data_IF_808042893098
#
_entry.id   IF_808042893098
#
_cell.length_a   1.000
_cell.length_b   1.000
_cell.length_c   1.000
_cell.angle_alpha   90.00
_cell.angle_beta   90.00
_cell.angle_gamma   90.00
#
_symmetry.space_group_name_H-M   'P 1'
#
loop_
_entity.id
_entity.type
_entity.pdbx_description
1 polymer ?
#
# COMPACT_ATOMS: atom_id res chain seq x y z
N UNK A 1 -10.80 -13.58 6.95
CA UNK A 1 -12.46 -13.82 6.57
C UNK A 1 -12.79 -14.65 8.01
N UNK A 2 -12.43 -16.17 8.15
CA UNK A 2 -13.06 -16.71 9.14
C UNK A 2 -12.79 -16.19 10.32
N UNK A 3 -12.48 -15.52 11.12
CA UNK A 3 -12.86 -14.68 12.51
C UNK A 3 -14.18 -13.37 11.93
N UNK A 4 -14.80 -12.79 10.89
CA UNK A 4 -15.74 -12.54 10.93
C UNK A 4 -17.01 -13.46 10.57
N UNK A 5 -16.37 -14.63 9.99
CA UNK A 5 -17.86 -15.41 9.55
C UNK A 5 -18.16 -15.72 11.03
N UNK A 6 -16.91 -16.03 11.87
CA UNK A 6 -16.97 -16.80 13.56
C UNK A 6 -18.54 -15.18 13.76
N UNK A 7 -17.92 -14.18 14.05
CA UNK A 7 -18.58 -13.25 14.85
C UNK A 7 -20.24 -13.00 14.27
N UNK A 8 -20.05 -13.20 12.38
CA UNK A 8 -21.59 -12.85 12.24
C UNK A 8 -22.26 -13.81 12.82
N UNK A 9 -21.71 -15.36 13.18
CA UNK A 9 -22.96 -16.26 13.41
C UNK A 9 -22.76 -16.38 15.05
N UNK A 10 -21.78 -15.75 15.36
CA UNK A 10 -22.27 -15.70 17.15
C UNK A 10 -23.04 -14.33 17.45
N UNK A 11 -23.32 -13.49 16.56
CA UNK A 11 -24.25 -12.19 17.08
C UNK A 11 -24.99 -12.78 16.36
N UNK A 12 -25.40 -13.74 15.20
CA UNK A 12 -26.97 -14.42 15.21
C UNK A 12 -27.45 -15.47 15.94
N UNK A 13 -26.79 -16.20 16.46
CA UNK A 13 -27.08 -16.96 17.59
C UNK A 13 -27.27 -16.43 19.35
N UNK A 14 -26.92 -15.30 19.46
CA UNK A 14 -26.82 -14.21 20.60
C UNK A 14 -28.03 -13.29 20.29
N UNK A 15 -28.76 -13.38 18.88
CA UNK A 15 -29.93 -12.35 18.59
C UNK A 15 -29.39 -11.28 18.93
N UNK A 16 -27.98 -10.74 18.70
CA UNK A 16 -27.38 -8.87 19.15
C UNK A 16 -28.18 -8.59 17.19
N UNK A 17 -28.61 -7.41 17.45
CA UNK A 17 -28.12 -6.52 16.70
C UNK A 17 -27.52 -5.37 16.46
N UNK A 18 -26.24 -5.50 15.26
CA UNK A 18 -25.31 -4.60 15.36
C UNK A 18 -24.89 -3.63 14.38
N UNK A 19 -24.88 -2.52 14.44
CA UNK A 19 -25.03 -1.60 13.66
C UNK A 19 -23.83 -2.07 12.48
N UNK A 20 -23.38 -2.95 12.15
CA UNK A 20 -22.35 -3.30 11.19
C UNK A 20 -22.59 -3.82 9.55
N UNK A 21 -21.54 -3.44 8.84
CA UNK A 21 -21.75 -4.05 7.27
C UNK A 21 -20.22 -5.22 7.55
N UNK A 22 -20.63 -6.39 7.65
CA UNK A 22 -19.34 -7.09 7.23
C UNK A 22 -18.92 -7.29 5.85
N UNK A 23 -18.21 -6.94 5.20
CA UNK A 23 -17.30 -7.09 4.14
C UNK A 23 -16.54 -8.33 3.54
N UNK A 24 -16.64 -8.75 2.88
CA UNK A 24 -15.30 -9.96 1.97
C UNK A 24 -14.87 -9.23 0.68
N UNK A 25 -13.99 -8.39 0.60
CA UNK A 25 -13.35 -7.52 -0.54
C UNK A 25 -12.43 -8.19 -0.81
N UNK A 26 -12.19 -7.95 -1.80
CA UNK A 26 -11.12 -8.32 -2.84
C UNK A 26 -9.98 -7.13 -3.56
N UNK A 27 -8.56 -7.62 -3.87
CA UNK A 27 -7.64 -6.84 -4.30
C UNK A 27 -6.90 -5.61 -3.32
N UNK A 28 -6.57 -6.00 -1.98
CA UNK A 28 -5.87 -5.45 -1.04
C UNK A 28 -4.19 -5.74 -1.26
N UNK A 29 -3.88 -7.50 -1.98
CA UNK A 29 -2.89 -7.51 -2.10
C UNK A 29 -2.32 -7.04 -3.24
N UNK A 30 -0.97 -7.04 -3.61
CA UNK A 30 -0.16 -6.69 -4.53
C UNK A 30 -0.89 -5.34 -5.62
N UNK A 31 -0.81 -6.36 -6.93
CA UNK A 31 -1.55 -5.63 -7.71
C UNK A 31 -2.81 -4.88 -8.04
N UNK A 32 -3.89 -5.64 -6.81
CA UNK A 32 -4.97 -5.66 -6.62
C UNK A 32 -5.33 -3.97 -6.33
N UNK A 33 -4.61 -2.96 -6.00
CA UNK A 33 -4.91 -1.59 -5.96
C UNK A 33 -5.66 -0.99 -5.01
N UNK A 34 -6.33 -2.12 -4.17
CA UNK A 34 -7.49 -1.82 -2.93
C UNK A 34 -8.82 -1.77 -3.29
N UNK A 35 -8.60 -2.26 -4.86
CA UNK A 35 -10.15 -2.09 -5.51
C UNK A 35 -11.58 -2.42 -4.82
N UNK A 36 -11.24 -3.37 -4.08
CA UNK A 36 -12.79 -3.90 -2.82
C UNK A 36 -12.59 -2.77 -2.38
N UNK A 37 -12.04 -2.61 -1.64
CA UNK A 37 -12.34 -1.19 -0.67
C UNK A 37 -12.52 0.18 -1.77
N UNK A 38 -12.41 0.43 -2.23
CA UNK A 38 -12.86 1.64 -3.22
C UNK A 38 -14.38 1.31 -3.39
N UNK A 39 -14.49 0.34 -4.17
CA UNK A 39 -16.17 0.00 -4.60
C UNK A 39 -16.85 -0.17 -3.30
N UNK A 40 -16.86 -0.36 -2.57
CA UNK A 40 -17.07 -0.26 -1.23
C UNK A 40 -17.62 0.93 -0.25
N UNK A 41 -16.37 1.64 -0.56
CA UNK A 41 -16.80 3.21 -0.36
C UNK A 41 -17.60 4.35 -1.27
N UNK A 42 -17.52 3.73 -2.58
CA UNK A 42 -18.21 4.61 -3.58
C UNK A 42 -19.61 3.90 -3.07
N UNK A 43 -19.58 2.58 -2.73
CA UNK A 43 -21.36 2.22 -2.61
C UNK A 43 -22.14 2.58 -1.20
N UNK A 44 -21.13 2.82 -0.55
CA UNK A 44 -21.90 2.67 0.95
C UNK A 44 -20.86 3.90 2.25
N UNK A 45 -20.74 4.56 1.77
CA UNK A 45 -19.93 5.52 2.40
C UNK A 45 -21.30 6.89 3.08
N UNK A 46 -22.12 6.77 2.39
CA UNK A 46 -23.06 7.93 3.24
C UNK A 46 -23.56 6.87 4.38
N UNK A 47 -23.62 5.92 4.64
CA UNK A 47 -23.88 4.94 5.13
C UNK A 47 -23.23 4.68 6.37
N UNK A 48 -21.88 4.81 5.87
CA UNK A 48 -21.09 4.60 7.24
C UNK A 48 -20.11 5.52 8.09
N UNK A 49 -20.52 5.25 9.43
CA UNK A 49 -19.40 6.17 10.37
C UNK A 49 -17.85 6.01 10.44
N UNK A 50 -17.46 4.55 9.97
CA UNK A 50 -16.18 4.22 10.40
C UNK A 50 -15.72 3.21 9.56
N UNK A 51 -14.85 3.11 9.25
CA UNK A 51 -14.00 1.81 8.47
C UNK A 51 -13.39 1.18 9.35
N UNK A 52 -13.59 -0.59 9.93
CA UNK A 52 -12.51 -1.29 10.11
C UNK A 52 -11.90 -2.26 8.88
N UNK A 53 -10.28 -2.23 8.79
CA UNK A 53 -10.20 -3.31 7.80
C UNK A 53 -9.54 -4.62 9.19
N UNK A 54 -9.99 -5.82 8.99
CA UNK A 54 -9.44 -6.84 9.69
C UNK A 54 -8.51 -7.46 8.86
N UNK A 55 -7.12 -6.72 9.31
CA UNK A 55 -5.47 -7.07 8.59
C UNK A 55 -4.64 -6.72 9.33
N UNK A 56 -3.77 -7.74 9.68
CA UNK A 56 -2.29 -7.43 10.35
C UNK A 56 -2.28 -8.15 11.81
N UNK A 57 -1.55 -7.87 12.16
CA UNK A 57 -1.84 -7.80 13.86
C UNK A 57 -2.46 -7.42 14.88
N UNK A 58 -3.09 -8.00 15.97
CA UNK A 58 -4.06 -7.90 17.11
C UNK A 58 -3.41 -6.52 17.83
N UNK A 59 -2.21 -6.27 17.77
CA UNK A 59 -1.91 -5.19 18.44
C UNK A 59 -1.50 -3.90 17.92
N UNK A 60 -1.24 -4.03 16.53
CA UNK A 60 -1.06 -3.12 16.16
C UNK A 60 -1.76 -2.43 15.19
N UNK A 61 -1.84 -1.32 15.61
CA UNK A 61 -3.04 -0.66 14.83
C UNK A 61 -3.08 0.78 13.80
N UNK A 62 -2.82 0.14 12.73
CA UNK A 62 -2.80 1.12 11.62
C UNK A 62 -4.15 2.24 11.22
N UNK A 63 -3.35 3.71 11.84
CA UNK A 63 -4.56 5.06 11.14
C UNK A 63 -3.59 5.66 10.75
N UNK A 64 -3.06 5.58 10.03
CA UNK A 64 -2.28 6.14 9.32
C UNK A 64 -1.61 5.63 7.58
N UNK A 65 -2.33 6.35 6.55
CA UNK A 65 -2.46 5.36 5.52
C UNK A 65 -1.16 5.72 4.55
N UNK A 66 -0.40 4.84 4.19
CA UNK A 66 0.90 4.65 3.65
C UNK A 66 0.42 4.95 2.20
N UNK A 67 0.47 6.03 1.16
CA UNK A 67 -0.18 5.96 -0.01
C UNK A 67 1.21 5.46 -1.13
N UNK A 68 1.00 4.93 -2.33
CA UNK A 68 1.70 4.53 -3.21
C UNK A 68 1.37 4.79 -4.48
N UNK A 69 2.97 5.30 -5.33
CA UNK A 69 2.65 5.34 -6.61
C UNK A 69 3.57 4.41 -7.48
N UNK A 70 3.22 3.21 -8.26
CA UNK A 70 4.42 2.25 -8.71
C UNK A 70 4.20 2.28 -10.07
N UNK A 71 5.55 2.42 -10.70
CA UNK A 71 5.38 2.47 -12.18
C UNK A 71 6.41 0.62 -12.90
N UNK A 72 5.93 0.74 -14.21
CA UNK A 72 7.22 -0.05 -14.78
C UNK A 72 7.54 0.51 -15.86
N UNK A 73 8.89 0.97 -16.07
CA UNK A 73 9.78 2.06 -17.59
C UNK A 73 10.25 0.91 -18.18
N UNK A 74 9.63 0.93 -19.29
CA UNK A 74 10.36 0.34 -20.75
C UNK A 74 11.20 0.92 -21.32
N UNK A 75 12.32 0.75 -21.14
CA UNK A 75 13.25 2.22 -22.26
C UNK A 75 13.44 1.60 -23.51
N UNK A 76 13.12 1.67 -24.71
CA UNK A 76 13.92 1.55 -26.02
C UNK A 76 14.95 2.19 -26.78
N UNK A 77 15.77 1.23 -27.23
CA UNK A 77 16.66 2.27 -28.15
C UNK A 77 17.22 1.28 -29.71
N UNK A 78 17.60 1.97 -30.46
CA UNK A 78 17.92 0.67 -31.93
C UNK A 78 18.59 -0.46 -31.39
N UNK A 79 19.70 -0.35 -30.06
CA UNK A 79 20.52 -1.15 -30.37
C UNK A 79 21.37 -1.85 -30.92
N UNK A 80 22.40 -2.66 -31.15
CA UNK A 80 23.41 -3.11 -32.33
C UNK A 80 24.47 -3.92 -31.92
N UNK A 81 25.24 -4.00 -32.75
CA UNK A 81 26.58 -4.98 -32.62
C UNK A 81 27.57 -3.77 -31.40
N UNK A 82 27.82 -4.75 -30.12
CA UNK A 82 28.82 -3.65 -29.51
C UNK A 82 30.00 -2.71 -30.36
N UNK A 83 30.58 -3.15 -31.10
CA UNK A 83 31.75 -3.12 -32.13
C UNK A 83 31.38 -2.06 -33.33
N UNK A 84 30.46 -3.13 -34.25
CA UNK A 84 29.99 -1.93 -35.44
C UNK A 84 29.17 -1.31 -35.29
N UNK A 85 28.34 -1.37 -34.22
CA UNK A 85 27.47 0.01 -33.82
C UNK A 85 27.72 0.78 -32.70
N UNK A 86 29.23 1.29 -32.86
CA UNK A 86 29.95 2.08 -31.11
C UNK A 86 29.56 3.18 -31.51
N UNK A 87 28.83 3.61 -30.77
CA UNK A 87 27.93 5.07 -29.86
C UNK A 87 26.96 4.95 -30.48
N UNK A 88 25.86 4.16 -30.74
CA UNK A 88 24.33 3.77 -30.69
C UNK A 88 23.85 3.83 -28.83
N UNK A 89 22.79 4.08 -28.90
CA UNK A 89 22.69 4.29 -27.88
C UNK A 89 22.08 3.13 -27.36
N UNK A 90 22.83 2.74 -26.05
CA UNK A 90 22.23 1.78 -25.13
C UNK A 90 21.45 1.98 -23.86
N UNK A 91 20.49 0.64 -23.86
CA UNK A 91 18.94 0.77 -22.90
C UNK A 91 19.50 0.71 -21.51
N UNK A 92 20.43 -0.21 -21.14
CA UNK A 92 20.83 -0.09 -19.93
C UNK A 92 21.38 1.28 -19.67
N UNK A 93 22.08 1.62 -19.99
CA UNK A 93 23.12 3.10 -19.98
C UNK A 93 22.12 3.87 -19.62
N UNK A 94 20.90 4.01 -20.37
CA UNK A 94 19.83 4.77 -20.80
C UNK A 94 18.98 4.97 -19.51
N UNK A 95 18.28 3.37 -19.24
CA UNK A 95 17.73 3.02 -17.71
C UNK A 95 18.98 3.17 -16.22
N UNK A 96 19.90 3.34 -16.65
CA UNK A 96 20.97 3.80 -15.70
C UNK A 96 20.97 5.25 -15.35
N UNK A 97 21.11 5.88 -15.94
CA UNK A 97 21.25 7.02 -15.72
C UNK A 97 19.72 8.02 -15.63
N UNK A 98 18.77 7.63 -15.74
CA UNK A 98 17.35 7.43 -15.58
C UNK A 98 17.44 7.20 -13.75
N UNK A 99 17.84 6.08 -13.48
CA UNK A 99 17.99 5.77 -11.86
C UNK A 99 18.91 6.10 -11.32
N UNK A 100 20.09 6.78 -11.40
CA UNK A 100 20.81 7.56 -10.99
C UNK A 100 20.46 8.81 -10.43
N UNK A 101 19.55 9.52 -11.31
CA UNK A 101 18.70 10.92 -11.34
C UNK A 101 17.80 10.72 -10.39
N UNK A 102 17.06 9.39 -10.22
CA UNK A 102 16.02 9.10 -9.81
C UNK A 102 16.44 9.54 -8.33
N UNK A 103 17.42 8.84 -7.90
CA UNK A 103 18.12 8.50 -6.49
C UNK A 103 18.86 8.95 -6.22
N UNK A 104 18.96 10.61 -6.90
CA UNK A 104 19.31 12.25 -6.24
C UNK A 104 18.43 12.95 -5.44
N UNK A 105 16.77 12.22 -6.00
CA UNK A 105 16.06 13.16 -5.41
C UNK A 105 15.80 13.57 -3.88
N UNK A 106 15.99 14.66 -3.41
CA UNK A 106 15.36 14.28 -2.01
C UNK A 106 14.26 14.66 -1.43
N UNK A 107 13.86 13.99 -0.29
CA UNK A 107 12.68 13.60 -0.38
C UNK A 107 12.52 13.96 1.71
N UNK A 108 11.36 14.18 2.08
CA UNK A 108 11.35 14.87 3.70
C UNK A 108 11.68 13.04 4.14
N UNK A 109 11.87 13.12 5.17
CA UNK A 109 11.57 12.25 6.20
C UNK A 109 10.59 12.24 7.29
N UNK A 110 9.93 13.92 7.35
CA UNK A 110 9.00 14.49 8.10
C UNK A 110 7.67 15.15 7.18
N UNK A 111 6.91 15.08 6.71
CA UNK A 111 5.95 13.71 6.19
C UNK A 111 7.21 12.69 6.08
N UNK A 112 6.82 11.26 6.50
CA UNK A 112 7.94 9.97 5.65
C UNK A 112 7.65 9.44 4.09
N UNK A 113 8.63 10.19 3.10
CA UNK A 113 8.65 9.99 1.80
C UNK A 113 10.20 9.23 1.32
N UNK A 114 9.30 8.12 0.30
CA UNK A 114 10.59 7.22 -0.01
C UNK A 114 10.27 6.54 -1.34
N UNK A 115 11.34 5.91 -1.71
CA UNK A 115 11.23 5.92 -3.24
C UNK A 115 12.36 4.51 -3.27
N UNK A 116 11.84 3.50 -4.66
CA UNK A 116 12.25 2.10 -4.73
C UNK A 116 12.83 1.88 -5.94
N UNK A 117 13.87 1.24 -6.84
CA UNK A 117 13.56 0.84 -7.91
C UNK A 117 13.68 -0.92 -7.49
N UNK A 118 12.75 -1.62 -7.51
CA UNK A 118 12.34 -2.64 -6.47
C UNK A 118 13.27 -3.71 -8.15
N UNK A 119 13.15 -3.62 -9.55
CA UNK A 119 13.94 -4.60 -10.38
C UNK A 119 13.78 -3.91 -11.80
N UNK A 120 15.15 -4.17 -12.09
CA UNK A 120 15.41 -4.23 -13.66
C UNK A 120 16.08 -5.21 -14.27
N UNK A 121 15.43 -5.32 -15.43
CA UNK A 121 16.01 -6.24 -16.31
C UNK A 121 15.89 -6.15 -17.83
N UNK A 122 16.70 -6.81 -18.79
CA UNK A 122 16.84 -6.58 -20.08
C UNK A 122 18.31 -6.52 -20.93
N UNK A 123 18.37 -6.42 -22.07
CA UNK A 123 19.65 -6.99 -22.80
C UNK A 123 19.78 -8.41 -23.03
N UNK A 124 20.69 -8.98 -24.07
CA UNK A 124 20.76 -9.94 -24.19
C UNK A 124 22.19 -11.10 -23.81
N UNK A 125 23.17 -10.52 -24.52
CA UNK A 125 24.58 -11.16 -24.94
C UNK A 125 25.43 -9.72 -24.37
N UNK A 126 27.00 -10.01 -24.13
CA UNK A 126 27.78 -8.70 -23.80
C UNK A 126 28.24 -8.39 -24.85
N UNK A 127 28.02 -9.17 -26.00
CA UNK A 127 28.92 -8.60 -27.01
C UNK A 127 27.33 -7.52 -28.19
N UNK A 128 26.61 -7.44 -27.27
CA UNK A 128 24.69 -6.79 -28.26
C UNK A 128 24.88 -5.17 -27.45
N UNK A 129 25.06 -4.32 -28.12
CA UNK A 129 23.99 -2.51 -27.52
C UNK A 129 22.60 -3.33 -27.06
N UNK A 130 22.32 -3.18 -25.60
CA UNK A 130 20.88 -3.13 -25.47
C UNK A 130 19.89 -2.69 -26.03
N UNK A 131 18.89 -3.08 -26.53
CA UNK A 131 17.76 -2.46 -27.10
C UNK A 131 16.56 -2.26 -25.98
N UNK A 132 16.26 -3.15 -25.02
CA UNK A 132 15.29 -2.78 -24.28
C UNK A 132 16.13 -2.95 -23.11
N UNK A 133 15.18 -2.42 -21.99
CA UNK A 133 15.70 -2.57 -20.53
C UNK A 133 13.94 -2.47 -19.88
N UNK A 134 13.32 -3.09 -18.86
CA UNK A 134 12.18 -2.51 -17.64
C UNK A 134 13.59 -2.96 -16.50
N UNK A 135 12.46 -1.63 -15.86
CA UNK A 135 12.86 -1.12 -14.45
C UNK A 135 11.79 -1.16 -13.61
N UNK A 136 10.96 -1.67 -12.66
CA UNK A 136 9.97 -1.07 -11.20
C UNK A 136 10.58 0.05 -10.35
N UNK A 137 9.12 1.16 -10.59
CA UNK A 137 9.44 2.04 -8.90
C UNK A 137 8.72 2.05 -8.27
N UNK A 138 8.45 2.16 -6.90
CA UNK A 138 8.12 2.28 -6.14
C UNK A 138 8.28 3.31 -5.29
N UNK A 139 6.96 4.51 -5.36
CA UNK A 139 6.89 5.84 -4.34
C UNK A 139 6.05 5.58 -3.56
N UNK A 140 6.36 6.07 -1.57
CA UNK A 140 5.63 6.19 -0.74
C UNK A 140 6.07 7.39 -0.22
N UNK A 141 4.35 7.41 0.47
CA UNK A 141 4.52 8.42 1.60
C UNK A 141 3.45 8.69 2.14
N UNK A 142 3.45 9.50 3.40
CA UNK A 142 2.19 9.02 4.12
C UNK A 142 1.19 10.49 3.77
N UNK A 143 2.00 11.85 3.01
CA UNK A 143 1.43 12.65 2.70
C UNK A 143 1.08 12.87 0.98
N UNK A 144 -0.18 13.25 0.63
CA UNK A 144 -0.46 13.23 -0.39
C UNK A 144 0.35 13.90 -1.62
N UNK A 145 0.04 15.28 -0.96
CA UNK A 145 1.54 16.23 -1.78
C UNK A 145 2.60 16.24 -1.70
N UNK A 146 3.51 15.12 -0.56
CA UNK A 146 5.01 14.99 -1.32
C UNK A 146 4.68 13.54 -1.88
N UNK A 147 4.01 13.11 -1.86
CA UNK A 147 3.88 11.85 -2.91
C UNK A 147 3.41 12.15 -4.40
N UNK A 148 2.56 13.21 -4.41
CA UNK A 148 1.83 14.17 -5.69
C UNK A 148 3.12 14.46 -6.79
N UNK A 149 4.59 15.70 -5.38
CA UNK A 149 5.58 16.05 -5.58
C UNK A 149 6.92 15.03 -6.40
N UNK A 150 7.20 14.33 -5.74
CA UNK A 150 7.87 12.97 -6.22
C UNK A 150 7.43 12.15 -7.03
N UNK A 151 6.35 12.16 -7.19
CA UNK A 151 5.22 11.56 -8.95
C UNK A 151 5.96 12.63 -9.90
N UNK A 152 5.67 14.15 -9.76
CA UNK A 152 5.98 14.41 -10.55
C UNK A 152 7.67 14.79 -11.19
N UNK A 153 8.27 14.79 -10.37
CA UNK A 153 9.56 14.78 -10.09
C UNK A 153 10.07 13.38 -11.04
N UNK A 154 9.73 12.74 -10.64
CA UNK A 154 10.09 11.11 -11.63
C UNK A 154 9.57 10.96 -13.03
N UNK A 155 8.68 11.64 -12.99
CA UNK A 155 7.86 11.96 -14.54
C UNK A 155 8.84 12.96 -15.05
N UNK A 156 8.79 14.42 -14.55
CA UNK A 156 9.72 15.12 -15.14
C UNK A 156 11.55 14.25 -15.77
N UNK A 157 12.41 13.80 -14.26
CA UNK A 157 13.32 13.10 -15.16
C UNK A 157 12.99 12.31 -16.25
N UNK A 158 11.77 11.66 -16.34
CA UNK A 158 11.52 10.46 -17.73
C UNK A 158 11.69 11.57 -19.09
N UNK A 159 11.21 12.72 -18.96
CA UNK A 159 10.48 13.04 -20.03
C UNK A 159 12.22 13.35 -20.30
N UNK A 160 12.80 14.02 -19.46
CA UNK A 160 14.56 14.69 -19.82
C UNK A 160 15.29 13.53 -20.70
N UNK A 161 14.77 12.43 -20.39
CA UNK A 161 15.68 11.32 -20.90
C UNK A 161 14.91 10.83 -22.25
N UNK A 162 13.93 11.23 -22.29
CA UNK A 162 13.68 10.78 -23.70
C UNK A 162 14.43 11.53 -24.97
N UNK A 163 14.70 11.04 -26.01
CA UNK A 163 15.19 11.67 -27.19
C UNK A 163 15.06 10.82 -28.61
N UNK A 164 15.14 11.09 -29.79
CA UNK A 164 15.38 10.63 -30.96
C UNK A 164 15.34 9.16 -30.87
N UNK A 165 16.25 8.74 -30.14
CA UNK A 165 16.68 7.26 -30.28
C UNK A 165 16.33 6.70 -28.80
N UNK A 166 16.02 6.99 -27.98
CA UNK A 166 15.48 6.52 -26.65
C UNK A 166 13.78 6.82 -26.40
N UNK A 167 13.42 5.79 -26.46
CA UNK A 167 11.62 5.98 -25.97
C UNK A 167 11.73 5.29 -24.97
N UNK A 168 10.50 6.06 -23.81
CA UNK A 168 10.48 5.24 -22.96
C UNK A 168 9.11 5.23 -22.56
N UNK A 169 8.62 4.04 -22.14
CA UNK A 169 7.17 3.88 -22.20
C UNK A 169 6.42 3.73 -20.58
N UNK A 170 5.96 3.78 -20.31
CA UNK A 170 5.47 3.86 -19.10
C UNK A 170 4.11 3.63 -18.51
N UNK A 171 4.21 2.60 -18.04
CA UNK A 171 3.00 1.65 -17.35
C UNK A 171 2.80 1.76 -15.80
N UNK A 172 1.35 2.28 -15.54
CA UNK A 172 1.24 2.61 -14.26
C UNK A 172 0.58 1.18 -13.62
N UNK A 173 1.27 0.56 -12.64
CA UNK A 173 1.53 -0.59 -12.03
C UNK A 173 0.11 -0.11 -10.31
N UNK A 174 0.16 0.51 -10.33
CA UNK A 174 -0.69 0.78 -8.93
C UNK A 174 -0.77 1.95 -8.29
N UNK A 175 -1.65 2.60 -7.66
CA UNK A 175 -1.51 3.91 -7.12
C UNK A 175 -2.94 3.89 -6.03
N UNK A 176 -2.15 3.94 -4.54
CA UNK A 176 -3.13 3.50 -3.81
C UNK A 176 -3.19 5.18 -3.13
N UNK A 177 -4.07 6.10 -2.14
CA UNK A 177 -4.18 7.39 -1.66
C UNK A 177 -3.63 6.94 -0.36
N UNK A 178 -3.17 8.13 0.53
CA UNK A 178 -2.12 8.43 1.78
C UNK A 178 -3.56 9.17 2.27
N UNK A 179 -3.30 9.50 3.41
CA UNK A 179 -4.93 9.96 4.29
C UNK A 179 -4.14 9.48 5.77
N UNK A 180 -4.92 11.02 7.00
CA UNK A 180 -4.67 10.91 8.14
C UNK A 180 -6.35 11.18 8.23
N UNK A 181 -6.84 10.13 8.93
CA UNK A 181 -8.46 10.24 9.22
C UNK A 181 -8.46 11.12 10.52
N UNK A 182 -9.43 11.38 11.06
CA UNK A 182 -9.76 12.18 12.34
C UNK A 182 -9.18 11.22 13.31
N UNK A 183 -8.05 11.47 13.89
CA UNK A 183 -7.14 11.20 15.22
C UNK A 183 -8.06 11.38 16.64
N UNK A 184 -9.03 11.91 16.18
CA UNK A 184 -9.97 12.05 17.81
C UNK A 184 -11.28 12.34 17.93
N UNK A 185 -11.75 11.72 16.31
CA UNK A 185 -13.10 10.96 16.40
C UNK A 185 -13.83 10.24 17.58
N UNK A 186 -14.67 10.19 17.98
CA UNK A 186 -15.81 9.39 18.87
C UNK A 186 -15.27 8.34 19.42
N UNK A 187 -15.29 7.91 17.61
CA UNK A 187 -14.98 6.17 17.91
C UNK A 187 -13.88 5.83 18.02
N UNK A 188 -12.82 6.25 17.58
CA UNK A 188 -11.12 6.29 17.75
C UNK A 188 -11.42 6.05 19.51
N UNK A 189 -11.67 7.60 20.22
CA UNK A 189 -11.39 7.43 21.18
C UNK A 189 -12.25 6.24 22.07
N UNK A 190 -13.55 5.66 21.72
CA UNK A 190 -14.31 4.14 22.38
C UNK A 190 -13.45 3.46 22.31
N UNK A 191 -12.48 2.83 20.88
CA UNK A 191 -11.63 2.49 20.82
C UNK A 191 -10.27 1.86 21.88
N UNK A 192 -10.00 3.46 21.93
CA UNK A 192 -8.58 3.30 22.81
C UNK A 192 -9.18 3.28 24.40
N UNK A 193 -10.28 3.74 24.42
CA UNK A 193 -10.98 3.40 26.37
C UNK A 193 -11.25 1.59 26.42
N UNK A 194 -11.30 0.83 25.18
CA UNK A 194 -11.65 -0.44 25.01
C UNK A 194 -10.36 -1.20 25.52
N UNK A 195 -9.23 -0.47 25.06
CA UNK A 195 -7.88 -0.83 25.16
C UNK A 195 -7.39 -0.70 26.52
N UNK A 196 -7.89 0.57 26.72
CA UNK A 196 -6.80 0.90 28.49
C UNK A 196 -7.73 0.13 29.51
N UNK A 197 -9.00 -0.20 29.17
CA UNK A 197 -9.71 -1.07 30.44
C UNK A 197 -9.44 -2.57 30.31
N UNK A 198 -8.65 -2.98 29.12
CA UNK A 198 -8.20 -4.07 29.37
C UNK A 198 -6.93 -4.66 29.50
N UNK A 199 -6.61 -3.11 30.00
CA UNK A 199 -4.67 -3.24 30.11
C UNK A 199 -3.60 -3.27 29.33
N UNK A 200 -4.48 -2.81 27.77
CA UNK A 200 -3.64 -3.78 26.68
C UNK A 200 -2.77 -1.76 26.15
N UNK A 201 -1.59 -1.90 25.43
CA UNK A 201 -1.05 -0.41 24.86
C UNK A 201 -1.75 -0.51 23.65
N UNK A 202 -1.70 0.67 23.17
CA UNK A 202 -1.90 0.26 21.60
C UNK A 202 -0.58 0.98 21.15
N UNK A 203 -0.63 0.40 19.92
CA UNK A 203 0.73 0.45 19.21
C UNK A 203 0.33 0.87 17.64
N UNK A 204 0.62 2.42 17.45
CA UNK A 204 0.21 3.15 16.03
C UNK A 204 0.68 2.93 14.99
N UNK A 205 0.24 2.92 13.64
CA UNK A 205 1.46 2.43 13.22
C UNK A 205 0.88 3.21 11.58
N UNK A 206 1.84 3.72 10.32
CA UNK A 206 1.79 3.89 9.31
C UNK A 206 1.78 2.62 8.48
N UNK A 207 0.96 2.54 7.72
CA UNK A 207 0.84 1.20 6.22
C UNK A 207 -0.12 1.34 5.11
N UNK A 208 0.00 0.60 4.66
CA UNK A 208 -0.77 0.54 3.04
C UNK A 208 -1.89 -0.79 3.30
N UNK A 209 -3.19 -0.62 3.44
CA UNK A 209 -3.97 -1.26 3.35
C UNK A 209 -5.50 -0.56 3.08
N UNK A 210 -6.40 -1.46 3.24
CA UNK A 210 -7.95 -1.32 2.89
C UNK A 210 -8.60 0.24 3.63
N UNK A 211 -7.92 0.32 4.69
CA UNK A 211 -8.15 1.48 5.65
C UNK A 211 -7.42 2.72 4.44
N UNK A 212 -6.95 2.73 3.80
CA UNK A 212 -6.03 4.15 3.10
C UNK A 212 -7.14 4.29 2.17
N UNK A 213 -8.68 3.64 1.60
CA UNK A 213 -9.30 4.51 1.25
C UNK A 213 -10.51 5.60 1.73
N UNK A 214 -10.72 4.84 2.76
CA UNK A 214 -11.42 5.60 3.85
C UNK A 214 -11.18 6.81 4.62
N UNK A 215 -9.44 6.60 5.11
CA UNK A 215 -9.07 7.65 5.70
C UNK A 215 -9.04 8.88 4.77
N UNK A 216 -7.96 8.23 3.31
CA UNK A 216 -8.30 9.22 2.10
C UNK A 216 -9.75 10.31 1.95
N UNK A 217 -10.76 9.56 2.31
CA UNK A 217 -11.77 10.48 2.17
C UNK A 217 -12.15 11.05 3.56
N UNK A 218 -11.84 11.15 4.56
CA UNK A 218 -12.19 11.78 5.98
C UNK A 218 -12.69 10.94 6.81
N UNK A 219 -12.98 9.82 6.41
CA UNK A 219 -13.54 8.89 7.39
C UNK A 219 -12.85 8.56 8.13
N UNK A 220 -13.43 7.92 10.00
CA UNK A 220 -12.80 7.45 10.81
C UNK A 220 -12.13 6.22 10.50
N UNK A 221 -10.89 5.44 10.25
CA UNK A 221 -10.81 4.50 9.39
C UNK A 221 -9.41 3.84 10.64
N UNK A 222 -9.28 2.71 10.69
CA UNK A 222 -7.68 1.54 10.96
C UNK A 222 -8.05 0.59 10.54
N UNK A 223 -6.91 -0.11 10.47
CA UNK A 223 -6.54 -1.66 10.22
C UNK A 223 -5.83 -2.25 11.52
N UNK A 224 -6.70 -3.52 11.97
CA UNK A 224 -5.97 -4.27 12.77
C UNK A 224 -6.26 -5.56 12.64
N UNK A 225 -5.28 -6.32 13.07
CA UNK A 225 -5.70 -8.23 13.12
C UNK A 225 -6.53 -8.53 14.09
N UNK A 226 -6.74 -10.24 14.36
CA UNK A 226 -7.09 -10.77 15.23
C UNK A 226 -6.27 -11.97 15.47
N UNK A 227 -4.84 -11.68 15.50
CA UNK A 227 -3.89 -12.62 15.62
C UNK A 227 -2.55 -11.99 15.76
N UNK A 228 -1.57 -12.86 16.37
CA UNK A 228 0.06 -12.52 16.02
C UNK A 228 0.28 -13.10 15.04
N UNK A 229 0.65 -12.59 14.25
CA UNK A 229 1.47 -12.87 12.89
C UNK A 229 3.18 -12.87 12.75
N UNK A 230 3.69 -13.50 12.68
CA UNK A 230 5.47 -13.81 12.17
C UNK A 230 6.03 -13.70 11.06
N UNK A 231 7.12 -13.24 10.07
CA UNK A 231 7.52 -13.82 8.67
C UNK A 231 6.27 -13.69 7.89
N UNK A 232 5.43 -12.57 8.40
CA UNK A 232 4.47 -12.06 7.15
C UNK A 232 5.10 -12.17 5.30
N UNK A 233 4.60 -12.10 4.54
CA UNK A 233 5.20 -12.46 2.93
C UNK A 233 5.82 -13.66 2.93
N UNK A 234 6.42 -14.47 4.05
CA UNK A 234 7.82 -15.36 3.63
C UNK A 234 7.06 -16.47 3.88
N UNK A 235 8.07 -17.55 3.20
CA UNK A 235 7.81 -19.13 3.28
C UNK A 235 7.49 -19.78 4.72
N UNK A 236 7.98 -18.63 5.68
CA UNK A 236 7.93 -19.30 6.76
C UNK A 236 6.71 -18.07 7.82
N UNK A 237 5.65 -17.73 7.31
CA UNK A 237 4.53 -17.24 8.02
C UNK A 237 3.91 -17.89 9.06
N UNK A 238 3.75 -17.59 10.06
CA UNK A 238 3.11 -18.28 11.04
C UNK A 238 1.96 -17.17 11.62
N UNK A 239 0.82 -17.71 12.15
CA UNK A 239 -0.07 -17.70 12.96
C UNK A 239 -0.03 -18.13 14.55
N UNK A 240 0.07 -16.96 15.57
CA UNK A 240 -0.64 -17.94 16.74
C UNK A 240 -1.38 -17.82 17.22
N UNK A 241 -2.42 -19.56 16.93
CA UNK A 241 -3.28 -19.59 16.92
C UNK A 241 -4.20 -19.39 18.56
N UNK A 242 -2.98 -19.73 19.86
CA UNK A 242 -3.29 -18.82 21.29
C UNK A 242 -4.17 -17.41 21.21
N UNK A 243 -3.26 -16.37 20.02
CA UNK A 243 -3.89 -15.12 20.21
C UNK A 243 -5.20 -14.90 19.21
N UNK A 244 -6.03 -15.61 18.58
CA UNK A 244 -7.42 -15.75 18.26
C UNK A 244 -8.18 -15.92 19.06
N UNK A 245 -8.66 -16.01 20.29
CA UNK A 245 -9.69 -15.99 20.95
C UNK A 245 -9.93 -14.44 21.55
N UNK A 246 -8.25 -14.19 22.34
CA UNK A 246 -8.32 -12.39 22.81
C UNK A 246 -8.36 -11.56 21.67
N UNK A 247 -8.17 -11.64 20.38
CA UNK A 247 -8.13 -10.65 19.07
C UNK A 247 -9.57 -10.67 18.75
N UNK A 248 -10.37 -11.84 18.73
CA UNK A 248 -12.39 -12.20 18.51
C UNK A 248 -12.52 -11.32 19.73
N UNK A 249 -12.18 -11.87 20.52
CA UNK A 249 -13.21 -10.84 22.07
C UNK A 249 -12.92 -9.02 21.12
N UNK A 250 -12.00 -8.69 21.66
CA UNK A 250 -10.98 -7.87 21.07
C UNK A 250 -12.00 -6.59 19.75
N UNK A 251 -12.32 -7.89 18.71
CA UNK A 251 -12.94 -6.94 17.54
C UNK A 251 -14.95 -7.10 18.00
N UNK A 252 -15.02 -8.30 18.68
CA UNK A 252 -16.14 -8.20 18.90
C UNK A 252 -17.21 -6.99 19.90
N UNK A 253 -15.72 -7.01 20.82
CA UNK A 253 -15.78 -5.44 21.81
C UNK A 253 -16.18 -4.07 20.79
N UNK A 254 -15.26 -3.90 20.07
CA UNK A 254 -15.29 -2.83 19.31
C UNK A 254 -16.54 -2.48 18.15
N UNK A 255 -16.84 -3.41 18.18
CA UNK A 255 -18.74 -3.70 17.03
C UNK A 255 -19.25 -3.37 17.93
N UNK A 256 -19.23 -3.83 19.15
CA UNK A 256 -20.56 -4.21 20.20
C UNK A 256 -20.50 -2.53 20.58
N UNK A 257 -19.52 -1.79 21.22
CA UNK A 257 -19.40 -0.77 21.72
C UNK A 257 -19.35 0.57 21.01
N UNK A 258 -19.20 0.65 19.56
CA UNK A 258 -19.25 1.74 18.74
C UNK A 258 -21.16 1.68 17.87
#
# INVERSE_FOLDING_TARGET
MAALLFLIRMFHELKLQVPAIFCFNVGEEGLGNLRGAHHLMETWQEKIRAFIAVDGDSERFVNEAVGSHRYAVHVVTPGGHSFANFGEKNAIAAASAIIEEFYGLRVPHTPKTTYNVGTIQGGRTVNAIAADVEFTVDMRSVSMTELQKLDAAFMDILKRHEATDVTLETLLLGKRPCGDGPLRDEIYERIMRIRRREGKMTKWAASSTDANIALSRGLPAMAFGVGHEKGVHTLDEELDLSSLAPGLKQLASFILDI
#
